data_IF_867000878919
#
_entry.id   IF_867000878919
#
_cell.length_a   1.000
_cell.length_b   1.000
_cell.length_c   1.000
_cell.angle_alpha   90.00
_cell.angle_beta   90.00
_cell.angle_gamma   90.00
#
_symmetry.space_group_name_H-M   'P 1'
#
loop_
_entity.id
_entity.type
_entity.pdbx_description
1 polymer ?
#
# COMPACT_ATOMS: atom_id res chain seq x y z
N UNK A 1 -30.07 2.95 -7.25
CA UNK A 1 -29.82 1.74 -6.25
C UNK A 1 -28.15 2.25 -5.86
N UNK A 2 -27.61 2.63 -6.17
CA UNK A 2 -26.04 2.63 -6.16
C UNK A 2 -25.66 3.06 -4.80
N UNK A 3 -27.14 3.57 -4.30
CA UNK A 3 -27.02 4.32 -2.92
C UNK A 3 -27.07 3.45 -1.67
N UNK A 4 -28.02 2.05 -1.95
CA UNK A 4 -28.28 1.00 -1.19
C UNK A 4 -27.03 0.35 -1.01
N UNK A 5 -26.30 -0.52 -2.26
CA UNK A 5 -24.96 -1.13 -2.21
C UNK A 5 -23.76 -0.26 -1.51
N UNK A 6 -23.57 0.82 -1.01
CA UNK A 6 -22.66 1.65 -0.68
C UNK A 6 -23.01 1.33 1.02
N UNK A 7 -23.86 1.62 1.63
CA UNK A 7 -24.33 1.85 2.45
C UNK A 7 -24.30 -0.02 3.34
N UNK A 8 -24.55 -0.54 2.34
CA UNK A 8 -24.54 -2.32 3.06
C UNK A 8 -22.88 -2.94 3.17
N UNK A 9 -21.74 -2.13 1.92
CA UNK A 9 -20.78 -2.30 1.80
C UNK A 9 -19.78 -1.49 3.56
N UNK A 10 -20.31 -0.17 3.59
CA UNK A 10 -19.64 0.29 4.75
C UNK A 10 -19.97 -0.52 6.12
N UNK A 11 -21.47 -1.11 5.64
CA UNK A 11 -22.02 -1.38 7.35
C UNK A 11 -21.07 -3.39 7.52
N UNK A 12 -20.70 -3.59 6.24
CA UNK A 12 -20.05 -4.92 6.28
C UNK A 12 -18.54 -4.79 6.53
N UNK A 13 -18.38 -3.67 6.73
CA UNK A 13 -16.73 -3.16 6.84
C UNK A 13 -16.91 -3.15 8.64
N UNK A 14 -18.10 -3.11 9.21
CA UNK A 14 -18.05 -2.82 10.75
C UNK A 14 -17.92 -3.93 11.25
N UNK A 15 -18.07 -5.03 10.77
CA UNK A 15 -18.25 -6.98 10.98
C UNK A 15 -17.36 -7.19 11.73
N UNK A 16 -16.08 -6.81 11.23
CA UNK A 16 -14.31 -7.76 11.85
C UNK A 16 -14.33 -6.72 12.86
N UNK A 17 -14.59 -5.28 12.63
CA UNK A 17 -14.32 -4.34 14.07
C UNK A 17 -15.44 -4.62 15.21
N UNK A 18 -16.43 -5.42 15.06
CA UNK A 18 -17.93 -6.15 16.00
C UNK A 18 -17.10 -7.27 16.23
N UNK A 19 -16.87 -8.22 15.59
CA UNK A 19 -16.08 -9.36 15.75
C UNK A 19 -14.57 -9.14 16.59
N UNK A 20 -13.79 -8.18 16.23
CA UNK A 20 -12.63 -7.94 17.09
C UNK A 20 -12.87 -7.81 18.77
N UNK A 21 -14.16 -6.86 18.91
CA UNK A 21 -14.26 -6.50 20.29
C UNK A 21 -15.06 -6.96 20.96
N UNK A 22 -15.78 -8.23 20.62
CA UNK A 22 -16.18 -9.50 21.21
C UNK A 22 -15.54 -10.04 21.40
N UNK A 23 -14.34 -10.39 20.57
CA UNK A 23 -13.08 -11.28 20.69
C UNK A 23 -11.92 -11.29 22.05
N UNK A 24 -11.88 -8.93 21.91
CA UNK A 24 -11.09 -8.88 23.30
C UNK A 24 -11.68 -8.85 24.69
N UNK A 25 -12.78 -8.93 24.59
CA UNK A 25 -13.49 -9.51 25.98
C UNK A 25 -13.02 -10.28 26.37
N UNK A 26 -13.08 -11.56 25.25
CA UNK A 26 -12.38 -12.94 25.73
C UNK A 26 -10.96 -12.60 26.64
N UNK A 27 -10.24 -11.97 26.01
CA UNK A 27 -8.06 -11.58 26.07
C UNK A 27 -8.43 -11.63 27.72
N UNK A 28 -7.50 -12.27 28.50
CA UNK A 28 -6.92 -11.72 29.26
C UNK A 28 -6.48 -10.29 29.16
N UNK A 29 -6.04 -9.62 30.38
CA UNK A 29 -5.68 -8.54 30.90
C UNK A 29 -3.89 -8.97 30.65
N UNK A 30 -3.23 -7.61 29.64
CA UNK A 30 -1.84 -7.93 29.88
C UNK A 30 -0.69 -8.20 30.91
N UNK A 31 -0.23 -9.57 31.25
CA UNK A 31 0.27 -9.93 32.27
C UNK A 31 1.20 -8.85 32.82
N UNK A 32 2.44 -7.78 31.85
CA UNK A 32 3.43 -6.80 32.60
C UNK A 32 2.46 -5.80 32.90
N UNK A 33 0.85 -5.37 32.74
CA UNK A 33 0.04 -4.29 33.26
C UNK A 33 -0.19 -5.22 34.56
N UNK A 34 -0.60 -6.11 35.03
CA UNK A 34 -1.15 -6.48 36.37
C UNK A 34 -0.07 -6.50 37.22
N UNK A 35 0.95 -6.87 37.01
CA UNK A 35 2.58 -7.21 37.54
C UNK A 35 2.96 -5.29 38.79
N UNK A 36 2.81 -4.63 37.05
CA UNK A 36 3.36 -3.39 37.29
C UNK A 36 2.19 -2.47 38.02
N UNK A 37 0.97 -3.06 38.66
CA UNK A 37 -0.04 -2.62 39.50
C UNK A 37 -0.35 -3.26 40.50
N UNK A 38 0.92 -4.09 41.12
CA UNK A 38 1.27 -4.79 42.13
C UNK A 38 -0.12 -5.90 42.44
N UNK A 39 -0.48 -6.09 41.34
CA UNK A 39 -1.49 -7.51 40.95
C UNK A 39 -0.22 -9.10 40.94
N UNK A 40 0.27 -9.49 41.06
CA UNK A 40 0.79 -10.77 41.36
C UNK A 40 0.67 -11.30 40.74
N UNK A 41 -0.39 -12.08 41.48
CA UNK A 41 -1.51 -13.77 41.28
C UNK A 41 -2.01 -13.39 40.10
N UNK A 42 -2.63 -12.40 39.73
CA UNK A 42 -3.66 -12.16 38.73
C UNK A 42 -2.76 -12.28 37.25
N UNK A 43 -1.39 -11.67 37.33
CA UNK A 43 -0.35 -11.72 36.41
C UNK A 43 0.23 -13.36 36.03
N UNK A 44 0.25 -14.17 37.29
CA UNK A 44 0.61 -15.61 37.10
C UNK A 44 -0.61 -16.24 36.29
N UNK A 45 -1.62 -15.66 36.68
CA UNK A 45 -2.89 -16.76 36.46
C UNK A 45 -3.10 -16.12 34.67
N UNK A 46 -2.85 -14.86 34.18
CA UNK A 46 -3.09 -14.20 32.54
C UNK A 46 -1.78 -15.22 31.94
N UNK A 47 -0.47 -15.59 33.00
CA UNK A 47 0.49 -16.24 31.93
C UNK A 47 0.22 -18.04 31.56
N UNK A 48 -0.56 -18.44 32.96
CA UNK A 48 -0.43 -19.61 32.80
C UNK A 48 -1.61 -20.08 31.79
N UNK A 49 -2.54 -18.73 30.84
CA UNK A 49 -3.41 -19.21 29.92
C UNK A 49 -2.87 -19.08 28.39
N UNK A 50 -1.66 -18.57 28.76
CA UNK A 50 -0.85 -18.30 27.31
C UNK A 50 0.45 -19.67 27.33
N UNK A 51 1.03 -19.70 28.43
CA UNK A 51 2.34 -20.74 28.36
C UNK A 51 2.18 -21.83 29.07
N UNK A 52 3.21 -22.54 28.74
CA UNK A 52 2.70 -24.66 29.76
C UNK A 52 3.32 -23.99 31.37
N UNK A 53 3.32 -24.68 32.21
CA UNK A 53 3.42 -24.51 33.33
C UNK A 53 4.81 -24.32 33.94
N UNK A 54 6.04 -25.32 33.36
CA UNK A 54 7.44 -24.78 33.36
C UNK A 54 7.74 -23.47 32.65
N UNK A 55 7.35 -23.23 31.57
CA UNK A 55 7.40 -21.82 30.72
C UNK A 55 6.65 -20.53 31.87
N UNK A 56 6.21 -20.81 32.62
CA UNK A 56 5.14 -20.11 33.26
C UNK A 56 6.28 -19.49 34.06
N UNK A 57 7.10 -19.87 34.67
CA UNK A 57 7.56 -19.84 35.83
C UNK A 57 9.14 -18.83 35.37
N UNK A 58 9.86 -19.09 34.13
CA UNK A 58 10.53 -18.68 32.74
C UNK A 58 10.23 -16.69 32.59
N UNK A 59 9.02 -17.40 32.20
CA UNK A 59 8.63 -15.62 31.46
C UNK A 59 8.39 -15.26 32.51
N UNK A 60 8.03 -15.36 33.85
CA UNK A 60 7.66 -14.53 35.00
C UNK A 60 8.82 -14.21 35.68
N UNK A 61 9.59 -15.03 35.98
CA UNK A 61 11.04 -14.32 36.16
C UNK A 61 11.61 -13.03 35.20
N UNK A 62 11.71 -13.52 34.15
CA UNK A 62 11.82 -12.67 33.37
C UNK A 62 10.83 -11.43 33.26
N UNK A 63 9.56 -11.44 32.96
CA UNK A 63 9.09 -10.11 33.77
C UNK A 63 9.47 -9.41 34.58
N UNK A 64 9.84 -10.19 35.67
CA UNK A 64 10.16 -9.54 37.11
C UNK A 64 11.26 -8.85 36.66
N UNK A 65 12.53 -9.72 36.03
CA UNK A 65 13.86 -8.84 36.10
C UNK A 65 13.57 -7.96 34.85
N UNK A 66 12.81 -7.51 33.91
CA UNK A 66 12.49 -6.41 33.20
C UNK A 66 12.12 -5.20 33.52
N UNK A 67 10.92 -5.15 35.18
CA UNK A 67 10.40 -4.51 35.65
C UNK A 67 11.50 -3.65 36.63
N UNK A 68 12.36 -4.21 37.41
CA UNK A 68 13.20 -4.36 38.36
C UNK A 68 14.35 -3.64 37.76
N UNK A 69 14.73 -3.80 36.31
CA UNK A 69 15.20 -2.89 35.81
C UNK A 69 14.66 -1.60 35.37
N UNK A 70 13.88 -1.71 35.48
CA UNK A 70 13.19 -0.34 34.78
C UNK A 70 12.93 0.77 36.16
N UNK A 71 13.01 -0.36 37.13
CA UNK A 71 12.68 0.40 38.47
C UNK A 71 14.04 1.02 39.36
N UNK A 72 15.12 -0.24 38.81
CA UNK A 72 16.21 0.30 39.25
C UNK A 72 17.34 1.23 38.37
N UNK A 73 16.74 1.06 37.21
CA UNK A 73 17.63 2.23 36.21
C UNK A 73 17.33 3.64 36.23
N UNK A 74 16.30 3.71 37.00
CA UNK A 74 15.33 5.21 36.92
C UNK A 74 15.70 5.72 38.77
N UNK A 75 16.59 6.90 39.09
CA UNK A 75 15.79 7.42 40.41
C UNK A 75 13.90 7.66 40.25
N UNK A 76 13.70 6.73 41.07
CA UNK A 76 12.45 7.36 41.58
C UNK A 76 11.74 8.02 41.45
N UNK A 77 11.62 8.00 39.80
CA UNK A 77 10.56 8.85 38.83
C UNK A 77 9.35 7.93 38.21
N UNK A 78 8.65 6.87 39.03
CA UNK A 78 7.39 6.93 38.96
C UNK A 78 6.80 8.23 39.03
N UNK A 79 6.31 8.54 37.54
CA UNK A 79 5.65 9.89 37.45
C UNK A 79 4.48 9.71 37.62
N UNK A 80 3.52 9.74 38.83
CA UNK A 80 2.23 9.65 38.27
C UNK A 80 2.29 11.30 38.27
N UNK A 81 1.91 11.69 37.16
CA UNK A 81 1.66 12.80 36.72
C UNK A 81 2.61 13.82 35.87
N UNK A 82 3.42 13.23 35.36
CA UNK A 82 4.31 14.20 34.45
C UNK A 82 3.92 14.37 33.08
N UNK A 83 3.78 15.90 32.59
CA UNK A 83 3.28 16.32 31.44
C UNK A 83 3.50 15.64 30.26
N UNK A 84 3.29 15.03 29.70
CA UNK A 84 3.48 13.73 28.24
C UNK A 84 4.72 14.53 27.81
N UNK A 85 4.85 15.74 27.29
CA UNK A 85 6.59 16.58 26.63
C UNK A 85 7.49 16.31 27.78
N UNK A 86 7.12 16.22 28.53
CA UNK A 86 8.18 16.57 29.82
C UNK A 86 9.19 14.91 29.58
N UNK A 87 8.35 13.69 29.52
CA UNK A 87 8.56 12.55 29.37
C UNK A 87 9.39 12.35 27.87
N UNK A 88 9.02 12.53 26.82
CA UNK A 88 9.88 12.91 25.61
C UNK A 88 11.02 13.80 25.48
N UNK A 89 11.01 15.05 26.44
CA UNK A 89 12.65 15.66 26.66
C UNK A 89 13.71 14.82 27.62
N UNK A 90 12.76 14.13 28.37
CA UNK A 90 13.90 13.51 28.84
C UNK A 90 14.61 12.22 28.22
N UNK A 91 13.62 11.78 27.38
CA UNK A 91 13.89 10.22 27.25
C UNK A 91 15.09 10.80 25.61
N UNK A 92 14.59 11.71 24.93
CA UNK A 92 15.44 12.48 24.23
C UNK A 92 17.08 12.71 24.17
N UNK A 93 17.03 12.91 26.11
CA UNK A 93 18.50 13.30 26.44
C UNK A 93 20.06 11.99 26.02
N UNK A 94 19.21 10.79 26.02
CA UNK A 94 19.64 9.62 25.74
C UNK A 94 19.80 9.39 24.15
N UNK A 95 21.72 9.13 23.78
CA UNK A 95 22.13 9.29 22.67
C UNK A 95 21.29 7.97 21.62
N UNK A 96 21.39 6.68 22.44
CA UNK A 96 20.56 6.14 22.12
C UNK A 96 19.14 6.00 21.91
N UNK A 97 19.01 6.37 22.23
CA UNK A 97 16.97 6.32 22.19
C UNK A 97 16.40 7.39 20.60
N UNK A 98 17.69 8.38 20.59
CA UNK A 98 17.56 9.71 20.06
C UNK A 98 17.92 8.93 18.41
N UNK A 99 18.87 8.03 18.34
CA UNK A 99 19.45 7.20 17.23
C UNK A 99 18.56 5.79 17.17
N UNK A 100 17.98 5.39 17.94
CA UNK A 100 16.75 4.49 17.28
C UNK A 100 15.25 5.48 16.89
N UNK A 101 14.93 5.73 17.30
CA UNK A 101 13.99 7.25 16.97
C UNK A 101 14.32 7.27 15.31
N UNK A 102 15.54 7.76 15.31
CA UNK A 102 15.55 8.93 14.19
C UNK A 102 15.53 7.49 12.40
N UNK A 103 16.15 6.25 12.92
CA UNK A 103 16.26 5.07 12.18
C UNK A 103 14.98 4.72 12.08
N UNK A 104 13.72 4.58 13.15
CA UNK A 104 12.64 4.13 13.08
C UNK A 104 11.35 4.57 12.40
N UNK A 105 11.94 6.05 12.71
CA UNK A 105 11.37 7.29 11.62
C UNK A 105 11.82 7.06 10.22
N UNK A 106 12.80 7.09 9.81
CA UNK A 106 13.59 7.10 8.81
C UNK A 106 13.00 5.62 7.54
N UNK A 107 12.94 4.19 8.85
CA UNK A 107 12.40 3.51 7.84
C UNK A 107 10.79 3.34 7.70
N UNK A 108 10.36 4.14 8.22
CA UNK A 108 8.86 3.73 8.41
C UNK A 108 8.20 5.20 6.99
N UNK A 109 9.35 6.09 6.98
CA UNK A 109 9.16 7.42 5.55
C UNK A 109 9.34 6.58 4.61
N UNK A 110 10.92 5.62 4.96
CA UNK A 110 11.19 4.64 3.16
C UNK A 110 10.27 3.93 3.21
N UNK A 111 9.43 3.45 4.01
CA UNK A 111 8.48 2.29 3.17
C UNK A 111 7.73 2.62 2.28
N UNK A 112 7.22 4.03 3.00
CA UNK A 112 6.19 4.55 2.00
C UNK A 112 6.49 5.33 0.90
N UNK A 113 8.14 5.74 0.30
CA UNK A 113 8.78 6.30 -0.77
C UNK A 113 8.86 5.49 -1.31
N UNK A 114 9.32 3.63 -1.06
CA UNK A 114 9.15 2.98 -2.42
C UNK A 114 7.86 2.88 -2.87
N UNK A 115 6.45 3.31 -2.32
CA UNK A 115 5.73 3.46 -3.21
C UNK A 115 5.07 2.16 -3.11
N UNK A 116 4.81 1.26 -2.48
CA UNK A 116 3.98 0.06 -2.63
C UNK A 116 2.53 0.36 -2.29
N UNK A 117 2.01 1.31 -1.17
CA UNK A 117 0.89 1.88 -1.54
C UNK A 117 0.21 2.44 -2.63
N UNK A 118 1.26 3.39 -3.05
CA UNK A 118 1.12 4.32 -4.45
C UNK A 118 0.80 3.20 -5.44
N UNK A 119 1.51 2.18 -5.48
CA UNK A 119 1.81 1.12 -6.34
C UNK A 119 -0.01 0.01 -6.40
N UNK A 120 -0.74 -0.02 -5.26
CA UNK A 120 -1.80 -0.78 -4.86
C UNK A 120 -2.73 0.08 -5.53
N UNK A 121 -2.90 1.17 -5.98
CA UNK A 121 -4.05 2.12 -6.31
C UNK A 121 -3.66 2.16 -8.06
N UNK A 122 -2.20 2.17 -8.47
CA UNK A 122 -2.10 1.83 -9.73
C UNK A 122 -2.89 0.38 -10.27
N UNK A 123 -2.91 -0.69 -9.59
CA UNK A 123 -3.02 -2.08 -10.25
C UNK A 123 -4.42 -2.32 -11.38
N UNK A 124 -5.31 -1.61 -10.77
CA UNK A 124 -6.83 -1.46 -11.69
C UNK A 124 -6.08 -1.05 -12.39
N UNK A 125 -5.74 -0.16 -12.97
CA UNK A 125 -5.44 0.64 -14.41
C UNK A 125 -4.34 0.13 -15.01
N UNK A 126 -3.37 -0.75 -14.20
CA UNK A 126 -2.56 -1.43 -14.98
C UNK A 126 -3.28 -2.52 -15.33
N UNK A 127 -4.09 -3.87 -14.58
CA UNK A 127 -4.43 -4.73 -15.78
C UNK A 127 -6.00 -4.38 -16.32
N UNK A 128 -6.08 -3.29 -16.62
CA UNK A 128 -7.12 -2.47 -17.58
C UNK A 128 -6.30 -2.49 -18.65
N UNK A 129 -5.26 -2.16 -18.68
CA UNK A 129 -3.87 -1.70 -19.82
C UNK A 129 -3.43 -3.23 -19.90
N UNK A 130 -3.24 -4.13 -19.37
CA UNK A 130 -3.20 -5.58 -19.89
C UNK A 130 -4.00 -5.98 -20.47
N UNK A 131 -5.58 -5.67 -20.56
CA UNK A 131 -6.87 -6.00 -21.27
C UNK A 131 -7.48 -6.92 -20.26
N UNK A 132 -7.32 -7.05 -19.04
CA UNK A 132 -8.02 -7.37 -18.36
C UNK A 132 -9.58 -6.44 -18.45
N UNK A 133 -10.79 -6.89 -18.77
CA UNK A 133 -11.98 -6.20 -18.61
C UNK A 133 -13.26 -6.55 -17.81
N UNK A 134 -13.96 -6.36 -16.96
CA UNK A 134 -15.42 -6.67 -16.94
C UNK A 134 -16.05 -7.20 -17.77
N UNK A 135 -16.90 -8.60 -17.79
CA UNK A 135 -18.04 -8.77 -18.47
C UNK A 135 -19.18 -7.96 -18.70
N UNK A 136 -19.15 -7.04 -17.47
CA UNK A 136 -20.44 -6.38 -17.88
C UNK A 136 -19.86 -4.45 -17.52
N UNK A 137 -20.06 -3.66 -19.00
CA UNK A 137 -19.74 -2.52 -18.28
C UNK A 137 -20.40 -1.74 -17.14
N UNK A 138 -21.44 -1.87 -17.07
CA UNK A 138 -21.87 -0.84 -15.65
C UNK A 138 -21.22 -1.30 -14.15
N UNK A 139 -20.34 -2.52 -14.26
CA UNK A 139 -19.64 -2.76 -12.76
C UNK A 139 -18.25 -2.69 -13.20
N UNK A 140 -17.81 -2.53 -14.27
CA UNK A 140 -16.41 -2.45 -15.11
C UNK A 140 -15.81 -1.95 -13.57
N UNK A 141 -15.37 -0.87 -13.27
CA UNK A 141 -14.95 -0.27 -12.31
C UNK A 141 -14.83 -1.05 -10.82
N UNK A 142 -15.64 -1.56 -10.67
CA UNK A 142 -15.82 -2.36 -9.28
C UNK A 142 -15.30 -3.95 -9.55
N UNK A 143 -15.41 -4.32 -10.63
CA UNK A 143 -14.54 -5.55 -10.59
C UNK A 143 -13.41 -5.75 -10.88
N UNK A 144 -12.70 -4.48 -11.58
CA UNK A 144 -11.75 -4.29 -11.29
C UNK A 144 -11.05 -4.42 -9.95
N UNK A 145 -11.51 -3.36 -9.32
CA UNK A 145 -10.77 -3.32 -7.96
C UNK A 145 -11.41 -4.38 -7.08
N UNK A 146 -11.89 -4.57 -7.02
CA UNK A 146 -13.02 -6.31 -6.33
C UNK A 146 -11.73 -7.49 -6.54
N UNK A 147 -11.07 -7.75 -7.99
CA UNK A 147 -10.97 -8.55 -8.30
C UNK A 147 -9.08 -8.63 -8.10
N UNK A 148 -8.69 -6.95 -8.67
CA UNK A 148 -7.60 -6.53 -8.15
C UNK A 148 -7.34 -6.62 -6.77
N UNK A 149 -7.94 -6.38 -5.94
CA UNK A 149 -7.89 -5.81 -4.46
C UNK A 149 -7.33 -7.30 -3.92
N UNK A 150 -8.61 -7.98 -3.84
CA UNK A 150 -8.42 -9.64 -3.64
C UNK A 150 -7.44 -10.51 -3.69
N UNK A 151 -6.92 -10.42 -5.52
CA UNK A 151 -5.69 -11.33 -5.71
C UNK A 151 -4.70 -10.63 -5.35
N UNK A 152 -4.53 -9.27 -5.15
CA UNK A 152 -3.43 -8.71 -4.17
C UNK A 152 -3.13 -8.53 -2.80
N UNK A 153 -4.65 -8.64 -2.07
CA UNK A 153 -4.80 -9.11 -0.62
C UNK A 153 -4.36 -10.66 -0.33
N UNK A 154 -4.40 -11.33 -1.19
CA UNK A 154 -4.26 -12.84 -0.76
C UNK A 154 -2.93 -13.18 -1.19
N UNK A 155 -1.94 -11.87 -2.00
CA UNK A 155 -0.76 -12.26 -2.44
C UNK A 155 0.26 -11.39 -1.07
N UNK A 156 -1.02 -10.68 -0.32
CA UNK A 156 0.19 -10.32 0.62
C UNK A 156 -0.24 -10.60 1.81
N UNK A 157 -1.38 -11.38 1.93
CA UNK A 157 -1.14 -12.14 3.22
C UNK A 157 -0.15 -13.92 3.00
N UNK A 158 -0.10 -14.19 2.11
CA UNK A 158 0.69 -15.52 1.52
C UNK A 158 2.12 -14.94 2.04
N UNK A 159 2.75 -14.03 0.94
CA UNK A 159 3.91 -13.76 0.85
C UNK A 159 4.51 -12.88 2.63
N UNK A 160 3.61 -12.18 3.14
CA UNK A 160 3.68 -11.72 4.65
C UNK A 160 3.57 -12.57 5.32
N UNK A 161 3.31 -13.54 5.19
CA UNK A 161 3.17 -14.71 6.67
C UNK A 161 4.22 -15.65 6.54
N UNK A 162 4.10 -16.41 5.13
CA UNK A 162 5.40 -16.98 4.57
C UNK A 162 6.70 -16.83 4.29
N UNK A 163 6.81 -15.30 4.00
CA UNK A 163 7.70 -15.11 3.97
C UNK A 163 8.49 -14.61 4.93
N UNK A 164 7.54 -13.46 5.91
CA UNK A 164 8.25 -12.59 6.78
C UNK A 164 8.97 -14.19 7.60
N UNK A 165 7.85 -15.12 8.14
CA UNK A 165 8.33 -15.98 9.32
C UNK A 165 9.37 -16.17 8.80
N UNK A 166 10.02 -17.27 7.41
CA UNK A 166 11.17 -17.95 7.48
C UNK A 166 12.50 -17.23 6.96
N UNK A 167 12.07 -15.61 6.86
CA UNK A 167 13.39 -15.30 5.86
C UNK A 167 13.72 -14.42 6.83
N UNK A 168 12.86 -13.75 7.52
CA UNK A 168 13.27 -12.51 9.15
C UNK A 168 14.01 -13.12 9.92
N UNK A 169 13.99 -14.71 10.06
CA UNK A 169 14.70 -15.40 11.54
C UNK A 169 15.13 -15.81 10.97
N UNK A 170 16.13 -16.53 9.61
CA UNK A 170 16.90 -16.64 8.45
C UNK A 170 18.32 -15.38 7.98
N UNK A 171 17.88 -14.54 7.50
CA UNK A 171 18.69 -12.93 6.85
C UNK A 171 18.62 -12.36 7.93
N UNK A 172 19.75 -11.55 7.91
CA UNK A 172 20.06 -10.35 8.30
C UNK A 172 19.11 -9.34 8.15
N UNK A 173 18.24 -8.21 8.98
CA UNK A 173 17.21 -7.49 8.95
C UNK A 173 17.57 -6.55 7.26
N UNK A 174 19.19 -6.30 7.57
CA UNK A 174 19.35 -4.56 6.69
C UNK A 174 19.33 -5.00 5.29
N UNK A 175 20.05 -6.68 4.94
CA UNK A 175 20.11 -7.26 4.04
C UNK A 175 18.83 -7.85 2.94
N UNK A 176 18.24 -8.15 3.93
CA UNK A 176 16.46 -8.19 3.09
C UNK A 176 15.65 -7.41 2.83
N UNK A 177 15.85 -6.03 3.60
CA UNK A 177 15.38 -4.85 3.23
C UNK A 177 16.14 -4.37 1.79
N UNK A 178 17.28 -4.40 1.89
CA UNK A 178 17.89 -3.97 0.88
C UNK A 178 17.74 -5.31 -0.62
N UNK A 179 17.66 -6.44 -0.25
CA UNK A 179 17.54 -7.16 -1.45
C UNK A 179 15.90 -7.00 -2.20
N UNK A 180 15.26 -6.51 -0.87
CA UNK A 180 14.18 -6.15 -1.37
C UNK A 180 13.97 -5.16 -2.16
N UNK A 181 14.30 -3.96 -1.35
CA UNK A 181 13.97 -2.74 -2.26
C UNK A 181 15.17 -2.51 -3.74
N UNK A 182 16.04 -3.20 -3.90
CA UNK A 182 16.61 -3.71 -5.40
C UNK A 182 15.81 -4.97 -6.27
N UNK A 183 14.97 -5.62 -5.28
CA UNK A 183 14.21 -6.53 -6.37
C UNK A 183 12.69 -5.50 -6.71
N UNK A 184 12.03 -4.45 -6.08
CA UNK A 184 11.29 -3.42 -5.90
C UNK A 184 11.65 -2.62 -7.30
N UNK A 185 13.02 -2.23 -7.09
CA UNK A 185 13.18 -1.68 -8.39
C UNK A 185 13.33 -1.85 -9.64
N UNK A 186 14.00 -3.34 -9.65
CA UNK A 186 14.07 -3.59 -10.87
C UNK A 186 12.88 -4.13 -11.86
N UNK A 187 11.55 -4.47 -10.59
CA UNK A 187 10.72 -4.97 -11.21
C UNK A 187 9.78 -3.60 -12.13
N UNK A 188 10.14 -2.40 -11.27
CA UNK A 188 9.47 -1.18 -11.77
C UNK A 188 9.93 -0.51 -13.05
N UNK A 189 11.50 -0.76 -13.24
CA UNK A 189 12.27 -0.59 -14.27
C UNK A 189 11.58 -1.75 -15.46
N UNK A 190 11.45 -2.67 -14.95
CA UNK A 190 10.71 -3.81 -16.22
C UNK A 190 9.33 -3.32 -16.44
N UNK A 191 8.90 -2.81 -15.60
CA UNK A 191 7.40 -2.34 -15.91
C UNK A 191 7.48 -0.64 -17.00
N UNK A 192 8.14 0.07 -16.40
CA UNK A 192 9.26 0.97 -17.29
C UNK A 192 9.32 0.72 -18.85
N UNK A 193 10.34 -0.64 -19.25
CA UNK A 193 10.75 -0.66 -20.16
C UNK A 193 9.51 -1.39 -21.28
N UNK A 194 8.87 -2.22 -20.51
CA UNK A 194 7.24 -3.01 -20.69
C UNK A 194 6.20 -1.57 -21.77
N UNK A 195 6.39 -0.63 -20.77
CA UNK A 195 5.50 0.94 -21.56
C UNK A 195 6.13 1.42 -22.23
N UNK A 196 7.09 1.35 -22.46
CA UNK A 196 8.19 1.65 -23.59
C UNK A 196 8.15 0.83 -24.88
N UNK A 197 8.59 -0.04 -24.79
CA UNK A 197 8.32 -0.67 -25.75
C UNK A 197 7.35 -1.29 -26.55
N UNK A 198 6.29 -1.17 -25.73
CA UNK A 198 4.88 -1.37 -26.23
C UNK A 198 4.60 -0.51 -27.08
N UNK A 199 4.26 -0.40 -28.55
CA UNK A 199 4.69 0.80 -29.56
C UNK A 199 2.99 0.90 -29.63
N UNK A 200 2.58 2.41 -29.36
CA UNK A 200 1.37 3.36 -29.43
C UNK A 200 0.55 2.52 -30.08
N UNK A 201 0.07 1.44 -29.44
CA UNK A 201 -1.19 0.93 -29.95
C UNK A 201 -2.28 1.72 -29.29
N UNK A 202 -2.34 2.75 -28.78
CA UNK A 202 -3.42 3.32 -28.09
C UNK A 202 -4.64 2.87 -29.10
N UNK A 203 -5.85 2.92 -28.97
CA UNK A 203 -7.23 2.50 -29.74
C UNK A 203 -7.70 3.84 -30.60
N UNK A 204 -7.26 3.68 -31.68
CA UNK A 204 -7.64 4.70 -32.52
C UNK A 204 -8.88 4.86 -32.85
N UNK A 205 -9.61 6.10 -33.68
CA UNK A 205 -10.96 6.31 -33.26
C UNK A 205 -11.13 5.39 -34.76
N UNK A 206 -12.06 4.73 -34.29
CA UNK A 206 -13.08 4.08 -36.04
C UNK A 206 -13.90 5.15 -36.54
N UNK A 207 -13.65 5.72 -37.35
CA UNK A 207 -14.49 6.61 -38.20
C UNK A 207 -15.96 5.80 -38.44
N UNK A 208 -15.84 4.43 -39.02
CA UNK A 208 -17.00 3.81 -39.36
C UNK A 208 -17.85 3.79 -37.87
N UNK A 209 -17.43 3.43 -36.64
CA UNK A 209 -18.02 3.57 -35.53
C UNK A 209 -18.43 4.64 -34.71
N UNK A 210 -17.66 6.01 -35.06
CA UNK A 210 -17.99 6.91 -35.07
C UNK A 210 -19.16 7.70 -35.37
N UNK A 211 -19.00 7.62 -36.44
CA UNK A 211 -20.23 8.11 -38.20
C UNK A 211 -21.67 7.06 -37.75
N UNK A 212 -21.65 5.85 -37.98
CA UNK A 212 -22.35 4.83 -38.76
C UNK A 212 -23.20 4.49 -37.25
N UNK A 213 -22.65 4.46 -35.96
CA UNK A 213 -23.35 3.26 -34.70
C UNK A 213 -23.48 4.57 -33.57
N UNK A 214 -23.03 5.70 -33.83
CA UNK A 214 -23.31 7.11 -33.36
C UNK A 214 -23.70 8.62 -33.80
N UNK A 215 -23.96 8.84 -35.01
CA UNK A 215 -23.67 9.75 -35.91
C UNK A 215 -24.04 10.89 -35.40
N UNK A 216 -25.47 10.79 -34.99
CA UNK A 216 -25.99 12.25 -33.87
C UNK A 216 -25.13 12.63 -32.87
N UNK A 217 -24.39 12.09 -32.02
CA UNK A 217 -23.31 12.48 -30.53
C UNK A 217 -22.27 12.33 -31.14
N UNK A 218 -21.54 12.52 -32.52
CA UNK A 218 -19.99 12.99 -32.73
C UNK A 218 -19.42 14.29 -32.61
N UNK A 219 -18.08 13.85 -32.06
CA UNK A 219 -17.60 15.07 -31.43
C UNK A 219 -17.25 16.01 -32.58
N UNK A 220 -17.48 17.55 -32.77
CA UNK A 220 -17.02 18.47 -33.82
C UNK A 220 -15.51 19.13 -34.03
N UNK A 221 -14.97 18.58 -33.28
CA UNK A 221 -13.59 18.53 -33.34
C UNK A 221 -12.81 17.51 -33.85
N UNK A 222 -13.76 16.33 -33.66
CA UNK A 222 -13.43 15.12 -34.65
C UNK A 222 -13.13 15.22 -35.61
N UNK A 223 -14.92 16.01 -36.45
CA UNK A 223 -14.92 15.90 -37.66
C UNK A 223 -14.45 16.95 -38.46
N UNK A 224 -14.63 18.47 -37.92
CA UNK A 224 -13.49 19.37 -38.36
C UNK A 224 -11.79 19.33 -38.28
N UNK A 225 -11.52 18.17 -37.98
CA UNK A 225 -9.95 17.67 -37.86
C UNK A 225 -9.58 17.27 -39.41
N UNK A 226 -8.50 17.87 -39.92
CA UNK A 226 -7.75 16.97 -41.60
C UNK A 226 -7.18 16.06 -40.96
N UNK A 227 -6.89 15.60 -39.93
CA UNK A 227 -5.88 14.15 -39.79
C UNK A 227 -6.94 13.38 -38.73
N UNK A 228 -8.11 13.09 -38.57
CA UNK A 228 -9.39 12.35 -37.78
C UNK A 228 -8.44 11.16 -37.80
N UNK A 229 -7.96 10.89 -39.54
CA UNK A 229 -8.00 9.01 -39.22
C UNK A 229 -6.28 9.04 -38.45
N UNK A 230 -5.62 9.91 -37.86
CA UNK A 230 -4.83 9.66 -37.38
C UNK A 230 -5.12 9.56 -35.50
N UNK A 231 -6.23 9.49 -35.17
CA UNK A 231 -6.78 10.54 -33.49
C UNK A 231 -6.28 8.73 -33.17
N UNK A 232 -5.97 8.76 -31.65
CA UNK A 232 -6.78 8.13 -30.88
C UNK A 232 -7.13 8.45 -29.80
N UNK A 233 -7.96 7.95 -29.04
CA UNK A 233 -8.21 8.24 -27.70
C UNK A 233 -7.99 9.28 -26.78
N UNK A 234 -6.44 9.58 -26.42
CA UNK A 234 -6.16 10.49 -26.15
C UNK A 234 -6.12 11.52 -26.84
N UNK A 235 -6.34 11.77 -28.26
CA UNK A 235 -6.45 13.10 -28.82
C UNK A 235 -8.21 13.52 -28.87
N UNK A 236 -8.46 12.73 -28.52
CA UNK A 236 -10.22 12.56 -29.11
C UNK A 236 -10.40 13.62 -27.41
N UNK A 237 -10.30 12.94 -26.28
CA UNK A 237 -10.30 13.14 -24.87
C UNK A 237 -9.63 14.67 -24.81
N UNK A 238 -8.59 15.11 -25.27
CA UNK A 238 -7.88 16.30 -25.43
C UNK A 238 -8.55 17.46 -26.30
N UNK A 239 -9.38 16.81 -27.08
CA UNK A 239 -9.98 17.90 -27.56
C UNK A 239 -11.70 17.91 -27.12
N UNK A 240 -11.71 17.90 -25.24
CA UNK A 240 -12.92 17.83 -24.74
C UNK A 240 -14.11 17.02 -25.24
N UNK A 241 -13.85 15.58 -25.87
CA UNK A 241 -14.84 15.15 -26.25
C UNK A 241 -14.82 13.82 -25.68
N UNK A 242 -15.48 13.35 -25.16
CA UNK A 242 -15.85 11.40 -25.18
C UNK A 242 -15.42 10.18 -25.68
N UNK A 243 -14.62 9.23 -25.13
CA UNK A 243 -14.22 7.75 -25.85
C UNK A 243 -15.67 7.25 -25.35
N UNK A 244 -15.86 6.43 -26.15
CA UNK A 244 -16.52 5.36 -26.33
C UNK A 244 -15.97 4.43 -26.76
N UNK A 245 -15.54 2.86 -25.99
CA UNK A 245 -14.70 1.60 -26.33
C UNK A 245 -15.29 0.40 -26.09
N UNK A 246 -15.28 -0.78 -27.01
CA UNK A 246 -15.76 -1.76 -26.62
C UNK A 246 -15.12 -2.69 -25.92
N UNK A 247 -15.88 -3.62 -25.47
CA UNK A 247 -14.88 -4.63 -24.44
C UNK A 247 -14.69 -5.45 -25.22
N UNK A 248 -14.93 -6.16 -26.31
CA UNK A 248 -14.28 -7.32 -27.25
C UNK A 248 -13.82 -7.58 -28.59
N UNK A 249 -12.40 -8.08 -28.69
CA UNK A 249 -12.11 -8.05 -29.98
C UNK A 249 -12.75 -9.08 -30.45
N UNK A 250 -14.14 -9.57 -30.57
CA UNK A 250 -14.84 -10.06 -31.23
C UNK A 250 -14.46 -9.85 -32.63
N UNK A 251 -14.25 -10.60 -33.48
CA UNK A 251 -13.92 -10.72 -35.03
C UNK A 251 -14.91 -9.94 -35.70
N UNK A 252 -16.10 -9.45 -35.27
CA UNK A 252 -16.91 -8.66 -36.35
C UNK A 252 -17.06 -6.88 -35.52
N UNK A 253 -16.23 -7.15 -35.12
CA UNK A 253 -16.14 -5.16 -34.66
C UNK A 253 -15.32 -4.45 -35.00
N UNK A 254 -14.99 -3.67 -36.04
CA UNK A 254 -13.29 -2.98 -36.62
C UNK A 254 -12.57 -2.51 -35.09
N UNK A 255 -11.45 -2.67 -35.00
CA UNK A 255 -10.58 -2.24 -34.52
C UNK A 255 -10.84 -0.92 -33.90
N UNK A 256 -11.17 -0.20 -32.74
CA UNK A 256 -11.28 0.56 -32.42
C UNK A 256 -12.18 1.51 -31.72
N UNK A 257 -12.48 2.67 -31.07
CA UNK A 257 -13.35 3.10 -30.55
C UNK A 257 -14.21 4.66 -30.91
N UNK A 258 -15.09 4.90 -30.81
CA UNK A 258 -16.00 6.25 -31.17
C UNK A 258 -15.53 7.23 -30.26
N UNK A 259 -15.43 8.24 -31.05
CA UNK A 259 -15.21 10.11 -30.36
C UNK A 259 -16.31 10.44 -30.04
N UNK A 260 -17.15 10.91 -29.29
CA UNK A 260 -18.44 11.69 -29.40
C UNK A 260 -18.59 12.76 -28.31
N UNK A 261 -19.69 13.52 -28.55
CA UNK A 261 -19.59 15.02 -27.84
C UNK A 261 -19.68 14.64 -26.09
N UNK A 262 -18.52 15.41 -25.39
CA UNK A 262 -19.15 15.41 -24.07
C UNK A 262 -20.38 15.49 -23.60
N UNK A 263 -21.00 15.28 -22.52
CA UNK A 263 -22.26 15.22 -21.62
C UNK A 263 -22.81 17.03 -21.59
N UNK A 264 -24.12 17.38 -21.79
CA UNK A 264 -25.13 16.18 -21.47
C UNK A 264 -25.76 15.79 -22.19
N UNK A 265 -25.46 15.29 -23.48
CA UNK A 265 -26.52 14.88 -24.83
C UNK A 265 -27.11 12.94 -24.43
N UNK A 266 -26.68 12.71 -23.19
CA UNK A 266 -27.09 10.84 -22.56
C UNK A 266 -26.54 10.41 -23.41
N UNK A 267 -25.27 10.46 -23.96
CA UNK A 267 -24.35 9.62 -24.78
C UNK A 267 -23.41 8.74 -23.86
N UNK A 268 -22.94 9.02 -22.84
CA UNK A 268 -22.99 7.93 -21.87
C UNK A 268 -23.68 6.35 -21.65
N UNK A 269 -25.17 7.21 -21.57
CA UNK A 269 -26.09 5.74 -21.46
C UNK A 269 -26.08 5.19 -22.89
N UNK A 270 -26.49 5.74 -24.16
CA UNK A 270 -26.36 5.65 -25.04
C UNK A 270 -24.73 4.46 -25.28
N UNK A 271 -23.57 5.10 -24.93
CA UNK A 271 -22.84 3.73 -25.18
C UNK A 271 -22.19 2.73 -23.94
N UNK A 272 -22.87 3.13 -23.03
CA UNK A 272 -23.46 1.58 -22.02
C UNK A 272 -24.76 0.61 -22.47
N UNK A 273 -25.65 1.28 -23.29
CA UNK A 273 -26.55 0.38 -23.71
C UNK A 273 -26.32 -0.32 -24.89
N UNK A 274 -24.67 -0.36 -25.62
CA UNK A 274 -24.62 -1.28 -26.23
C UNK A 274 -22.72 -2.26 -25.77
N UNK A 275 -22.96 -2.17 -24.46
CA UNK A 275 -22.13 -2.90 -23.51
C UNK A 275 -20.69 -2.02 -23.58
N UNK A 276 -20.44 -0.94 -24.26
CA UNK A 276 -19.21 -0.14 -24.32
C UNK A 276 -19.29 0.36 -22.76
N UNK A 277 -17.63 0.92 -22.88
CA UNK A 277 -17.26 1.54 -21.80
C UNK A 277 -16.91 3.43 -22.16
N UNK A 278 -17.58 3.99 -21.31
CA UNK A 278 -17.65 5.10 -21.50
C UNK A 278 -16.59 5.87 -20.81
N UNK A 279 -15.57 7.00 -21.72
CA UNK A 279 -14.29 7.44 -20.91
C UNK A 279 -14.89 9.16 -21.04
N UNK A 280 -14.73 9.74 -20.23
CA UNK A 280 -14.29 11.18 -20.04
C UNK A 280 -13.21 12.01 -19.24
N UNK A 281 -12.96 13.26 -19.80
CA UNK A 281 -11.67 13.76 -19.29
C UNK A 281 -12.02 14.00 -17.47
N UNK A 282 -12.84 13.90 -17.18
CA UNK A 282 -13.34 14.06 -15.69
C UNK A 282 -13.13 12.58 -15.27
N UNK A 283 -13.09 11.92 -15.62
CA UNK A 283 -13.02 9.95 -15.39
C UNK A 283 -11.78 10.06 -14.74
N UNK A 284 -12.03 9.76 -13.78
CA UNK A 284 -10.57 9.61 -12.78
C UNK A 284 -9.52 8.55 -13.11
N UNK A 285 -8.97 7.66 -14.23
CA UNK A 285 -8.13 7.56 -14.98
C UNK A 285 -8.39 8.09 -16.40
N UNK A 286 -7.45 8.54 -17.16
CA UNK A 286 -6.80 8.71 -18.85
C UNK A 286 -6.13 7.57 -19.21
N UNK A 287 -6.85 6.81 -18.82
CA UNK A 287 -6.08 5.38 -19.54
C UNK A 287 -7.13 4.73 -20.54
N UNK A 288 -6.94 5.32 -22.12
CA UNK A 288 -7.22 4.90 -22.98
C UNK A 288 -5.80 3.46 -23.26
N UNK A 289 -6.73 2.16 -23.19
CA UNK A 289 -6.22 1.08 -23.37
C UNK A 289 -4.80 1.33 -24.27
N UNK A 290 -3.62 1.08 -23.63
CA UNK A 290 -2.66 0.72 -24.56
C UNK A 290 -2.35 -0.40 -23.95
N UNK A 291 -2.16 -1.37 -25.64
CA UNK A 291 -2.10 -3.03 -25.07
C UNK A 291 -0.64 -3.37 -24.80
N UNK A 292 -0.35 -3.51 -23.58
CA UNK A 292 0.70 -4.45 -22.86
C UNK A 292 0.65 -6.06 -22.65
N UNK A 293 2.19 -6.53 -23.07
CA UNK A 293 1.68 -7.85 -22.98
C UNK A 293 1.16 -7.89 -21.33
N UNK A 294 0.36 -8.30 -21.62
CA UNK A 294 -0.69 -8.74 -20.06
C UNK A 294 0.65 -9.43 -19.37
N UNK A 295 0.73 -11.05 -19.77
CA UNK A 295 1.56 -12.07 -18.74
C UNK A 295 2.49 -11.27 -17.82
N UNK A 296 3.53 -10.76 -19.01
CA UNK A 296 4.64 -10.14 -18.08
C UNK A 296 4.41 -9.07 -17.22
N UNK A 297 3.57 -8.21 -18.02
CA UNK A 297 3.18 -7.13 -16.53
C UNK A 297 2.51 -7.78 -15.74
N UNK A 298 1.68 -8.39 -15.35
CA UNK A 298 0.96 -8.90 -14.32
C UNK A 298 1.97 -9.81 -13.41
N UNK A 299 2.72 -10.80 -13.81
CA UNK A 299 3.84 -11.07 -13.56
C UNK A 299 4.59 -10.65 -12.82
N UNK A 300 5.50 -9.56 -13.66
CA UNK A 300 6.24 -8.18 -12.87
C UNK A 300 5.92 -7.56 -11.39
N UNK A 301 4.21 -7.27 -11.76
CA UNK A 301 3.56 -5.99 -10.56
C UNK A 301 3.12 -7.05 -9.66
N UNK A 302 3.00 -8.42 -9.95
CA UNK A 302 2.75 -9.62 -8.47
C UNK A 302 4.14 -9.68 -7.96
N UNK A 303 4.90 -10.04 -8.70
CA UNK A 303 6.74 -9.76 -8.15
C UNK A 303 7.01 -8.60 -7.54
N UNK A 304 6.83 -7.49 -7.71
CA UNK A 304 6.73 -6.43 -7.54
C UNK A 304 6.09 -6.33 -5.46
N UNK A 305 4.62 -6.45 -5.81
CA UNK A 305 3.87 -6.62 -4.73
C UNK A 305 4.18 -7.65 -3.39
N UNK A 306 4.74 -8.68 -3.83
CA UNK A 306 5.09 -10.02 -2.61
C UNK A 306 6.40 -9.82 -2.58
N UNK A 307 7.17 -8.88 -3.12
CA UNK A 307 8.38 -8.78 -2.57
C UNK A 307 8.02 -7.30 -1.01
N UNK A 308 7.38 -5.92 -1.58
CA UNK A 308 6.77 -5.21 -0.86
C UNK A 308 6.31 -5.99 0.53
N UNK A 309 5.53 -6.83 0.64
CA UNK A 309 4.40 -7.75 1.57
C UNK A 309 5.17 -8.02 2.48
N UNK A 310 6.25 -9.00 1.87
CA UNK A 310 7.19 -9.74 2.93
C UNK A 310 7.97 -8.78 3.45
N UNK A 311 8.43 -7.92 3.05
CA UNK A 311 9.84 -7.38 3.59
C UNK A 311 9.52 -5.90 4.17
N UNK A 312 9.20 -5.00 3.81
CA UNK A 312 8.96 -3.83 3.69
C UNK A 312 7.21 -3.55 4.40
N UNK A 313 6.75 -4.44 4.48
CA UNK A 313 5.41 -4.49 4.84
C UNK A 313 5.47 -4.68 6.36
N UNK A 314 6.50 -5.68 7.12
CA UNK A 314 6.66 -6.37 8.11
C UNK A 314 7.38 -6.06 9.14
N UNK A 315 9.00 -5.50 8.39
CA UNK A 315 10.32 -5.49 9.15
C UNK A 315 10.30 -4.03 9.47
N UNK A 316 10.05 -2.56 9.01
CA UNK A 316 9.54 -1.63 9.72
C UNK A 316 8.63 -1.74 11.34
N UNK A 317 7.77 -2.15 11.11
CA UNK A 317 6.61 -2.56 12.12
C UNK A 317 7.70 -3.27 13.30
N UNK A 318 8.27 -4.64 12.96
CA UNK A 318 8.48 -5.30 14.15
C UNK A 318 10.01 -4.87 14.37
N UNK A 319 10.79 -4.17 13.66
CA UNK A 319 11.68 -3.15 15.01
C UNK A 319 10.85 -1.97 15.37
N UNK A 320 10.18 -1.42 14.86
CA UNK A 320 9.45 -0.56 15.87
C UNK A 320 9.34 -0.80 16.80
N UNK A 321 8.66 -1.92 17.31
CA UNK A 321 8.20 -2.94 18.52
C UNK A 321 9.64 -2.65 19.94
N UNK A 322 10.81 -3.24 19.05
CA UNK A 322 11.46 -4.11 20.04
C UNK A 322 13.06 -3.16 20.21
N UNK A 323 12.85 -1.69 19.49
CA UNK A 323 13.63 -0.38 19.36
C UNK A 323 13.74 0.31 20.48
N UNK A 324 12.81 -0.17 21.69
CA UNK A 324 12.61 1.12 22.41
C UNK A 324 12.55 0.59 24.10
N UNK A 325 12.97 1.38 25.16
CA UNK A 325 12.17 0.47 26.51
C UNK A 325 11.07 0.68 26.46
N UNK A 326 10.10 -0.63 27.68
CA UNK A 326 8.74 -0.60 27.50
C UNK A 326 7.90 1.09 28.38
N UNK A 327 8.83 1.94 28.82
CA UNK A 327 8.49 3.40 29.33
C UNK A 327 8.42 3.80 28.85
N UNK A 328 8.53 3.89 27.31
CA UNK A 328 8.92 4.73 26.26
C UNK A 328 8.23 4.74 25.26
N UNK A 329 8.12 3.24 25.08
CA UNK A 329 7.97 2.05 24.06
C UNK A 329 6.07 2.91 22.96
N UNK A 330 5.55 2.92 23.99
CA UNK A 330 3.99 3.50 23.72
C UNK A 330 3.94 4.72 22.82
N UNK A 331 4.79 5.68 23.40
CA UNK A 331 5.26 6.99 23.24
C UNK A 331 5.44 7.39 21.86
N UNK A 332 6.73 6.63 21.93
CA UNK A 332 7.89 6.66 20.24
C UNK A 332 7.62 5.73 19.60
N UNK A 333 6.38 4.46 19.73
CA UNK A 333 6.39 3.91 19.07
C UNK A 333 4.78 4.31 17.99
N UNK A 334 4.19 4.90 19.09
CA UNK A 334 2.79 6.19 18.60
C UNK A 334 3.42 7.14 18.06
N UNK A 335 4.31 8.05 17.96
CA UNK A 335 4.91 8.99 16.79
C UNK A 335 5.51 8.26 15.68
N UNK A 336 6.28 7.24 15.92
CA UNK A 336 6.90 6.63 14.89
C UNK A 336 5.46 6.03 13.73
N UNK A 337 4.37 5.60 14.33
CA UNK A 337 3.22 5.25 13.70
C UNK A 337 2.51 6.60 12.95
N UNK A 338 2.47 7.69 13.97
CA UNK A 338 1.70 8.79 13.51
C UNK A 338 3.01 9.06 11.71
N UNK A 339 4.33 9.06 11.92
CA UNK A 339 4.95 10.01 10.84
C UNK A 339 4.50 8.95 9.44
N UNK A 340 5.08 7.21 10.11
CA UNK A 340 3.93 6.28 8.68
C UNK A 340 2.56 7.22 7.81
N UNK A 341 1.52 6.81 8.79
CA UNK A 341 0.66 7.31 7.99
C UNK A 341 0.45 8.92 7.81
N UNK A 342 1.26 9.63 8.14
CA UNK A 342 1.13 11.50 7.04
C UNK A 342 1.88 11.18 6.47
N UNK A 343 3.75 9.79 6.09
CA UNK A 343 4.00 9.81 5.22
C UNK A 343 3.09 9.13 4.34
N UNK A 344 2.39 8.46 4.48
CA UNK A 344 1.22 7.58 3.23
C UNK A 344 0.36 8.82 2.53
N UNK A 345 0.29 9.73 3.41
CA UNK A 345 -1.09 10.56 3.17
C UNK A 345 -0.49 11.25 2.09
N UNK A 346 0.80 11.96 2.17
CA UNK A 346 1.82 12.57 1.47
C UNK A 346 2.03 12.01 0.27
N UNK A 347 2.18 10.96 0.53
CA UNK A 347 2.41 10.05 -1.02
C UNK A 347 1.94 10.44 -2.19
N UNK A 348 0.59 9.04 -1.41
CA UNK A 348 -0.81 8.84 -2.08
C UNK A 348 -1.37 10.40 -2.81
N UNK A 349 -1.33 11.38 -1.88
CA UNK A 349 -1.68 12.72 -2.86
C UNK A 349 -0.84 13.27 -3.97
N UNK A 350 0.95 13.14 -3.68
CA UNK A 350 1.42 13.04 -4.53
C UNK A 350 1.30 12.66 -6.06
N UNK A 351 1.40 11.22 -5.70
CA UNK A 351 1.06 10.15 -6.71
C UNK A 351 0.11 10.21 -7.40
N UNK A 352 -1.12 11.07 -7.20
CA UNK A 352 -2.04 11.65 -7.83
C UNK A 352 -1.84 12.28 -8.62
N UNK A 353 -1.55 13.96 -7.55
CA UNK A 353 -1.03 14.95 -8.69
C UNK A 353 0.18 14.26 -10.10
N UNK A 354 1.31 13.93 -9.67
CA UNK A 354 1.94 12.97 -10.59
C UNK A 354 1.24 12.98 -11.52
N UNK A 355 0.83 11.52 -11.50
CA UNK A 355 -0.27 11.13 -12.44
C UNK A 355 -1.02 11.49 -13.53
N UNK A 356 -1.98 12.32 -12.73
CA UNK A 356 -2.45 13.51 -13.92
C UNK A 356 -1.57 14.29 -14.31
N UNK A 357 -0.65 15.10 -13.78
CA UNK A 357 -0.03 15.91 -14.62
C UNK A 357 0.98 15.46 -15.18
N UNK A 358 1.84 14.56 -15.14
CA UNK A 358 2.69 14.20 -16.30
C UNK A 358 2.86 12.41 -16.46
N UNK A 359 2.01 11.86 -15.88
CA UNK A 359 1.34 10.81 -16.49
C UNK A 359 1.34 9.50 -15.73
N UNK A 360 1.34 8.22 -15.76
CA UNK A 360 1.54 6.79 -15.34
C UNK A 360 3.15 6.12 -15.21
N UNK A 361 3.95 6.54 -16.89
CA UNK A 361 4.78 5.98 -17.10
C UNK A 361 6.11 7.18 -16.19
N UNK A 362 5.76 8.26 -16.47
CA UNK A 362 7.12 9.38 -16.00
C UNK A 362 6.73 9.04 -14.26
N UNK A 363 5.75 8.63 -13.52
CA UNK A 363 5.41 8.53 -12.18
C UNK A 363 5.95 7.64 -11.52
N UNK A 364 6.44 6.19 -12.53
CA UNK A 364 6.66 4.78 -12.50
C UNK A 364 8.15 5.56 -12.26
N UNK A 365 8.83 6.40 -13.24
CA UNK A 365 10.39 6.52 -13.25
C UNK A 365 10.92 6.99 -11.96
N UNK A 366 9.97 8.18 -11.41
CA UNK A 366 10.51 8.94 -10.20
C UNK A 366 10.23 8.16 -9.50
N UNK A 367 9.24 7.36 -9.14
CA UNK A 367 9.04 6.27 -8.19
C UNK A 367 10.57 5.33 -8.01
N UNK A 368 10.52 4.99 -9.01
CA UNK A 368 12.02 4.04 -9.50
C UNK A 368 13.63 4.55 -8.90
N UNK A 369 13.59 6.19 -8.91
CA UNK A 369 14.45 7.04 -8.83
C UNK A 369 14.76 7.73 -7.58
N UNK A 370 13.69 7.40 -6.60
CA UNK A 370 13.17 7.74 -4.92
C UNK A 370 13.59 6.21 -4.51
N UNK A 371 13.31 5.35 -5.40
CA UNK A 371 13.78 3.74 -4.38
C UNK A 371 15.17 3.34 -4.37
N UNK A 372 15.80 3.88 -5.24
CA UNK A 372 17.48 4.43 -5.67
C UNK A 372 17.98 4.60 -4.35
N UNK A 373 17.49 5.99 -3.95
CA UNK A 373 17.50 7.00 -2.79
C UNK A 373 17.53 6.24 -1.80
N UNK A 374 16.44 5.82 -1.46
CA UNK A 374 15.76 5.05 -0.14
C UNK A 374 16.38 3.64 -0.23
N UNK A 375 17.07 2.86 -0.80
CA UNK A 375 17.78 1.69 -1.26
C UNK A 375 19.43 2.66 -0.12
N UNK A 376 20.03 3.81 -0.66
CA UNK A 376 20.99 4.20 -0.09
C UNK A 376 21.20 5.02 1.36
N UNK A 377 20.02 5.51 1.44
CA UNK A 377 19.73 6.03 2.87
C UNK A 377 19.82 4.48 3.90
N UNK A 378 18.99 3.28 3.91
CA UNK A 378 18.99 2.26 4.31
C UNK A 378 20.36 2.10 4.64
N UNK A 379 21.30 1.49 3.70
CA UNK A 379 22.97 1.41 3.70
C UNK A 379 23.29 1.97 4.65
N UNK A 380 23.44 3.66 4.79
CA UNK A 380 23.84 4.09 5.68
C UNK A 380 22.95 4.14 6.60
N UNK A 381 21.86 4.47 7.23
CA UNK A 381 21.32 4.72 8.61
C UNK A 381 20.76 3.40 9.24
N UNK A 382 20.60 2.01 8.63
CA UNK A 382 20.39 0.75 9.29
C UNK A 382 21.38 0.06 9.70
N UNK A 383 22.15 -0.08 10.98
CA UNK A 383 22.90 -0.86 11.51
C UNK A 383 22.89 -2.08 10.86
N UNK A 384 23.94 -3.33 11.08
CA UNK A 384 23.59 -4.80 10.21
C UNK A 384 23.66 -5.60 11.87
N UNK A 385 23.90 -4.74 12.94
CA UNK A 385 23.84 -5.79 14.30
C UNK A 385 22.89 -6.52 14.97
N UNK A 386 22.27 -6.85 14.72
CA UNK A 386 20.96 -8.43 15.52
C UNK A 386 20.83 -7.55 16.75
N UNK A 387 21.65 -7.22 17.95
CA UNK A 387 21.56 -6.57 18.74
C UNK A 387 21.43 -4.89 19.10
N UNK A 388 21.61 -4.31 18.21
CA UNK A 388 20.89 -2.88 17.82
C UNK A 388 19.31 -2.65 17.97
N UNK A 389 19.35 -3.91 17.73
CA UNK A 389 16.86 -4.00 17.21
C UNK A 389 17.00 -4.67 18.47
N UNK A 390 17.30 -5.09 19.76
CA UNK A 390 16.75 -6.01 20.69
C UNK A 390 17.55 -5.28 21.80
N UNK A 391 16.71 -4.44 22.69
CA UNK A 391 16.88 -4.03 24.10
C UNK A 391 16.89 -5.30 25.13
N UNK A 392 16.09 -5.64 24.54
CA UNK A 392 15.27 -7.43 25.28
C UNK A 392 16.61 -8.12 25.58
N UNK A 393 17.61 -8.17 24.41
CA UNK A 393 18.97 -9.04 24.47
C UNK A 393 20.17 -8.20 25.43
N UNK A 394 20.24 -7.24 24.84
CA UNK A 394 21.21 -6.68 25.45
C UNK A 394 21.52 -6.79 27.24
N UNK A 395 19.99 -6.83 27.34
CA UNK A 395 20.28 -6.89 29.40
C UNK A 395 20.62 -8.52 29.66
N UNK A 396 20.16 -9.75 28.71
CA UNK A 396 20.27 -10.84 28.88
C UNK A 396 21.93 -10.98 28.82
N UNK A 397 22.71 -10.11 28.07
CA UNK A 397 24.42 -10.56 27.84
C UNK A 397 24.88 -9.46 28.62
N UNK A 398 24.59 -9.06 29.72
CA UNK A 398 25.17 -8.03 30.29
C UNK A 398 25.06 -8.57 31.77
N UNK A 399 24.53 -9.55 32.49
CA UNK A 399 24.15 -10.66 33.16
C UNK A 399 25.08 -11.45 33.04
#
# INVERSE_FOLDING_TARGET
DAIGSTNCILALAGFPALLQFVLMLLLPDSPIWLYKRNREEDSIEALRKIYNFCEVVEEFDALRLSVSIETSGQDEKSYPGSNFLSQIQSAWSSPLIRKHFVVSNGLQVAQQLVGGNAMMHCIPSIARMSGLASPNPNWDIWFMKFTCLIYYGAIALFGGIVGSYNFVARFGRRRLLLSNIYCVLWCLVGLCFIYVISPNNIEGVSRLETITNFGNNTCSSYIEAANADKWDCLTCLRAGCGFCTGIYENLMVTPGGACLTAEPNGVSQACSAKNQIWLTQDSLTRDCRIKVPAVATFMLSTVCHISYSVVLGAIPWIMNLKTYPTEVRGTYGGMVAATNWISFLIVIVLFFILNESIGSLCTIILISLVSVIVAQLIKLLVPENKDFFLFEEAGRKST
#
